data_IF_426922960370
#
_entry.id   IF_426922960370
#
_cell.length_a   1.000
_cell.length_b   1.000
_cell.length_c   1.000
_cell.angle_alpha   90.00
_cell.angle_beta   90.00
_cell.angle_gamma   90.00
#
_symmetry.space_group_name_H-M   'P 1'
#
loop_
_entity.id
_entity.type
_entity.pdbx_description
1 polymer ?
#
# COMPACT_ATOMS: atom_id res chain seq x y z
N UNK A 1 11.01 13.04 18.56
CA UNK A 1 10.06 12.32 19.46
C UNK A 1 9.92 10.95 20.16
N UNK A 2 11.26 10.30 20.65
CA UNK A 2 11.39 9.35 20.98
C UNK A 2 12.60 8.99 22.05
N UNK A 3 13.75 9.84 22.07
CA UNK A 3 14.10 10.01 23.38
C UNK A 3 14.17 9.98 24.52
N UNK A 4 13.28 10.35 24.72
CA UNK A 4 12.23 10.76 26.21
C UNK A 4 11.28 9.50 26.50
N UNK A 5 10.62 9.33 25.85
CA UNK A 5 9.85 7.85 26.35
C UNK A 5 10.79 6.98 25.78
N UNK A 6 12.13 6.34 25.24
CA UNK A 6 12.79 5.39 25.12
C UNK A 6 13.41 5.26 26.89
N UNK A 7 14.42 6.55 27.20
CA UNK A 7 14.44 6.69 28.57
C UNK A 7 13.49 7.08 29.52
N UNK A 8 12.68 7.20 29.44
CA UNK A 8 11.19 6.58 30.47
C UNK A 8 11.07 4.93 30.35
N UNK A 9 10.94 4.35 28.71
CA UNK A 9 10.90 3.29 28.96
C UNK A 9 12.26 2.24 30.08
N UNK A 10 13.22 2.61 29.79
CA UNK A 10 14.06 2.27 30.48
C UNK A 10 14.13 2.22 32.30
N UNK A 11 13.18 3.64 32.53
CA UNK A 11 13.57 3.72 33.93
C UNK A 11 12.53 2.81 34.51
N UNK A 12 11.57 2.97 33.79
CA UNK A 12 10.19 1.47 34.28
C UNK A 12 10.66 0.13 34.10
N UNK A 13 12.04 -0.02 33.43
CA UNK A 13 12.05 -1.57 33.17
C UNK A 13 11.30 -2.63 32.22
N UNK A 14 10.92 -1.54 31.14
CA UNK A 14 10.01 -1.76 30.01
C UNK A 14 10.20 -1.96 28.97
N UNK A 15 11.91 -3.19 29.10
CA UNK A 15 12.29 -3.65 28.03
C UNK A 15 11.90 -3.88 26.65
N UNK A 16 10.51 -4.23 26.29
CA UNK A 16 10.01 -4.74 24.87
C UNK A 16 9.53 -2.95 24.33
N UNK A 17 8.86 -2.58 24.82
CA UNK A 17 8.06 -1.41 24.52
C UNK A 17 9.73 0.00 24.08
N UNK A 18 10.63 -0.44 25.17
CA UNK A 18 12.17 0.52 24.73
C UNK A 18 12.56 -0.40 23.51
N UNK A 19 12.37 -1.60 23.40
CA UNK A 19 13.06 -2.18 21.67
C UNK A 19 12.33 -1.54 21.06
N UNK A 20 11.21 -1.88 20.85
CA UNK A 20 10.46 -1.27 19.54
C UNK A 20 10.35 0.23 19.47
N UNK A 21 10.02 1.01 20.30
CA UNK A 21 10.17 2.82 20.35
C UNK A 21 12.28 2.77 19.68
N UNK A 22 12.94 2.41 20.52
CA UNK A 22 14.53 2.27 19.44
C UNK A 22 14.41 1.98 18.44
N UNK A 23 13.78 0.54 17.77
CA UNK A 23 13.81 0.09 16.21
C UNK A 23 13.09 1.12 15.17
N UNK A 24 12.51 2.14 15.49
CA UNK A 24 11.76 3.43 14.66
C UNK A 24 12.85 4.01 14.64
N UNK A 25 14.11 3.98 14.60
CA UNK A 25 14.98 4.43 14.20
C UNK A 25 15.44 4.23 12.86
N UNK A 26 15.32 2.91 12.32
CA UNK A 26 15.52 2.35 11.06
C UNK A 26 14.43 1.79 9.91
N UNK A 27 13.20 2.86 10.28
CA UNK A 27 11.75 2.37 9.50
C UNK A 27 11.44 1.20 9.12
N UNK A 28 11.54 0.07 9.53
CA UNK A 28 10.95 -0.95 8.99
C UNK A 28 9.65 -1.33 9.99
N UNK A 29 9.91 -0.55 11.34
CA UNK A 29 8.65 -1.20 12.26
C UNK A 29 7.50 -0.01 12.33
N UNK A 30 7.51 1.10 11.43
CA UNK A 30 7.21 2.42 11.76
C UNK A 30 5.48 2.06 12.41
N UNK A 31 5.18 0.90 12.11
CA UNK A 31 3.49 0.50 12.21
C UNK A 31 3.48 0.19 13.55
N UNK A 32 4.08 -1.10 13.61
CA UNK A 32 3.93 -1.56 15.53
C UNK A 32 4.58 -0.20 16.52
N UNK A 33 5.37 0.71 15.94
CA UNK A 33 5.89 1.94 16.94
C UNK A 33 4.57 2.45 16.72
N UNK A 34 4.01 2.64 15.91
CA UNK A 34 2.83 3.70 16.09
C UNK A 34 1.97 3.32 16.71
N UNK A 35 1.54 2.10 16.92
CA UNK A 35 0.20 1.45 17.52
C UNK A 35 1.30 1.33 19.09
N UNK A 36 1.93 1.58 19.33
CA UNK A 36 2.17 1.54 20.69
C UNK A 36 2.35 2.76 21.13
N UNK A 37 2.67 3.91 21.01
CA UNK A 37 2.83 5.08 20.61
C UNK A 37 1.49 5.86 20.73
N UNK A 38 0.35 5.18 20.35
CA UNK A 38 -1.30 5.32 20.26
C UNK A 38 -1.43 4.93 22.34
N UNK A 39 -1.24 3.59 22.12
CA UNK A 39 -1.73 2.64 23.18
C UNK A 39 -1.05 3.53 24.29
N UNK A 40 0.39 4.07 25.03
CA UNK A 40 1.17 5.37 25.77
C UNK A 40 -0.19 6.24 26.24
N UNK A 41 -0.53 6.61 24.50
CA UNK A 41 -1.28 8.08 24.61
C UNK A 41 -2.36 7.75 25.68
N UNK A 42 -3.18 6.98 24.87
CA UNK A 42 -4.52 6.64 25.32
C UNK A 42 -4.44 6.04 26.84
N UNK A 43 -3.67 5.66 27.23
CA UNK A 43 -3.56 5.48 29.11
C UNK A 43 -3.35 6.35 29.77
N UNK A 44 -2.10 7.32 28.96
CA UNK A 44 -1.62 9.02 29.68
C UNK A 44 -2.74 10.04 29.46
N UNK A 45 -4.01 9.61 28.78
CA UNK A 45 -5.38 10.53 28.81
C UNK A 45 -4.77 11.84 27.59
N UNK A 46 -3.62 11.70 27.04
CA UNK A 46 -3.75 12.38 25.80
C UNK A 46 -3.60 11.82 24.13
N UNK A 47 -3.57 13.03 23.48
CA UNK A 47 -3.26 12.12 21.66
C UNK A 47 -1.88 12.12 21.60
N UNK A 48 -1.54 11.17 20.56
CA UNK A 48 -0.23 11.00 19.85
C UNK A 48 1.06 12.10 20.23
N UNK A 49 0.42 12.94 19.64
CA UNK A 49 0.87 14.45 18.98
C UNK A 49 1.28 15.07 20.50
N UNK A 50 0.70 15.17 21.60
CA UNK A 50 1.21 15.78 22.74
C UNK A 50 1.91 15.11 23.47
N UNK A 51 1.92 13.36 23.40
CA UNK A 51 2.88 12.63 24.37
C UNK A 51 4.20 12.85 24.57
N UNK A 52 4.97 13.43 24.04
CA UNK A 52 6.24 13.86 23.94
C UNK A 52 6.12 14.96 25.20
N UNK A 53 5.44 16.00 24.93
CA UNK A 53 5.27 17.40 25.94
C UNK A 53 4.86 16.81 27.09
N UNK A 54 4.01 16.11 26.95
CA UNK A 54 3.29 15.23 28.54
C UNK A 54 4.41 15.12 29.29
N UNK A 55 4.97 13.55 28.45
CA UNK A 55 6.11 12.89 29.17
C UNK A 55 7.25 13.52 29.75
N UNK A 56 7.60 14.75 29.48
CA UNK A 56 8.48 15.90 30.08
C UNK A 56 7.79 16.89 31.40
N UNK A 57 6.65 17.08 31.26
CA UNK A 57 5.80 17.59 32.40
C UNK A 57 5.18 16.35 33.24
N UNK A 58 4.59 15.51 32.98
CA UNK A 58 4.06 14.29 33.83
C UNK A 58 5.14 12.73 33.82
N UNK A 59 5.58 12.56 34.01
CA UNK A 59 6.35 11.85 33.62
C UNK A 59 6.12 10.46 34.47
N UNK A 60 5.61 10.50 35.45
CA UNK A 60 5.33 9.16 36.61
C UNK A 60 3.92 8.61 35.76
N UNK A 61 3.00 9.75 35.10
CA UNK A 61 1.75 8.97 34.73
C UNK A 61 2.16 8.87 33.44
N UNK A 62 3.16 8.98 32.12
CA UNK A 62 3.59 8.53 31.48
C UNK A 62 4.47 6.98 31.67
N UNK A 63 5.13 6.97 32.70
CA UNK A 63 5.80 5.94 33.26
C UNK A 63 4.53 4.59 33.68
N UNK A 64 3.97 4.98 34.47
CA UNK A 64 2.62 3.92 34.34
C UNK A 64 2.55 3.21 33.17
N UNK A 65 1.30 4.01 32.19
CA UNK A 65 1.32 4.43 31.37
C UNK A 65 2.47 3.15 30.10
N UNK A 66 3.83 3.39 29.98
CA UNK A 66 4.67 2.57 29.74
C UNK A 66 4.89 1.47 30.38
N UNK A 67 4.24 1.27 31.68
CA UNK A 67 4.37 -0.06 32.44
C UNK A 67 3.03 -1.14 32.17
N UNK A 68 2.26 -0.69 32.34
CA UNK A 68 1.03 -1.11 31.53
C UNK A 68 0.99 -1.95 29.83
N UNK A 69 1.60 -1.07 29.47
CA UNK A 69 1.11 -1.22 27.80
C UNK A 69 2.76 -2.34 27.67
N UNK A 70 3.56 -2.13 28.60
CA UNK A 70 5.00 -3.77 28.61
C UNK A 70 3.97 -4.52 28.83
N UNK A 71 2.50 -4.35 29.57
CA UNK A 71 2.22 -5.97 29.79
C UNK A 71 1.50 -6.40 28.59
N UNK A 72 1.08 -5.81 27.57
CA UNK A 72 0.68 -6.10 26.27
C UNK A 72 1.68 -6.04 25.09
N UNK A 73 2.88 -5.55 25.13
CA UNK A 73 3.53 -5.64 24.10
C UNK A 73 3.83 -7.36 23.50
N UNK A 74 4.00 -8.22 24.57
CA UNK A 74 4.29 -9.57 23.79
C UNK A 74 2.95 -10.30 22.60
N UNK A 75 1.83 -9.42 23.02
CA UNK A 75 0.64 -9.78 22.28
C UNK A 75 0.68 -9.22 21.14
N UNK A 76 0.76 -7.25 21.35
CA UNK A 76 1.26 -6.66 20.11
C UNK A 76 2.28 -7.05 19.21
N UNK A 77 3.49 -7.75 19.60
CA UNK A 77 4.69 -8.35 18.83
C UNK A 77 4.14 -9.16 17.95
N UNK A 78 3.41 -10.21 18.67
CA UNK A 78 3.10 -11.41 18.08
C UNK A 78 1.88 -11.05 17.33
N UNK A 79 0.86 -10.32 17.43
CA UNK A 79 -0.01 -9.55 16.23
C UNK A 79 0.93 -9.27 14.73
N UNK A 80 1.26 -8.21 14.99
CA UNK A 80 2.35 -7.76 14.24
C UNK A 80 3.19 -8.67 12.98
N UNK A 81 4.02 -9.60 14.32
CA UNK A 81 4.34 -10.62 13.43
C UNK A 81 3.70 -11.81 12.60
N UNK A 82 2.20 -11.82 13.13
CA UNK A 82 1.55 -12.79 12.11
C UNK A 82 0.72 -11.92 11.52
N UNK A 83 1.27 -10.62 11.57
CA UNK A 83 0.45 -9.95 9.75
C UNK A 83 1.70 -10.36 9.10
N UNK A 84 2.85 -9.52 9.18
CA UNK A 84 3.93 -9.66 8.36
C UNK A 84 3.91 -11.08 7.93
N UNK A 85 4.17 -12.41 8.30
CA UNK A 85 3.77 -13.77 7.94
C UNK A 85 2.81 -13.47 7.00
N UNK A 86 1.47 -13.11 7.09
CA UNK A 86 0.75 -13.18 6.07
C UNK A 86 0.92 -12.68 4.71
N UNK A 87 1.21 -11.17 5.17
CA UNK A 87 1.69 -10.04 4.11
C UNK A 87 2.65 -11.36 3.44
N UNK A 88 3.66 -11.90 4.00
CA UNK A 88 4.98 -12.61 3.56
C UNK A 88 4.07 -13.41 2.14
N UNK A 89 3.45 -14.45 3.04
CA UNK A 89 2.73 -15.63 2.23
C UNK A 89 1.75 -15.57 1.27
N UNK A 90 1.26 -14.11 1.07
CA UNK A 90 0.56 -13.48 -0.27
C UNK A 90 1.71 -12.91 -0.95
N UNK A 91 2.84 -12.48 -0.63
CA UNK A 91 3.70 -12.32 -1.66
C UNK A 91 4.35 -13.33 -2.52
N UNK A 92 4.74 -14.51 -1.55
CA UNK A 92 4.87 -15.70 -2.15
C UNK A 92 4.26 -16.70 -3.17
N UNK A 93 3.05 -16.53 -2.60
CA UNK A 93 1.39 -17.01 -3.55
C UNK A 93 1.69 -16.06 -4.56
N UNK A 94 1.94 -15.07 -4.72
CA UNK A 94 1.96 -13.92 -6.08
C UNK A 94 3.15 -14.72 -6.95
N UNK A 95 4.38 -14.63 -6.55
CA UNK A 95 5.41 -15.37 -7.18
C UNK A 95 5.21 -16.50 -7.71
N UNK A 96 4.66 -17.27 -6.86
CA UNK A 96 4.17 -18.50 -7.09
C UNK A 96 3.50 -19.42 -8.51
N UNK A 97 2.67 -17.90 -9.29
CA UNK A 97 1.53 -18.01 -9.94
C UNK A 97 2.33 -17.86 -11.31
N UNK A 98 1.79 -18.75 -12.37
CA UNK A 98 3.00 -18.65 -13.43
C UNK A 98 2.70 -17.27 -13.75
N UNK A 99 3.95 -17.15 -14.47
CA UNK A 99 4.30 -15.62 -15.31
C UNK A 99 2.82 -15.43 -16.39
N UNK A 100 2.61 -16.64 -17.26
CA UNK A 100 1.80 -16.03 -18.42
C UNK A 100 0.72 -15.25 -17.29
N UNK A 101 -0.25 -15.79 -16.74
CA UNK A 101 -1.26 -15.30 -15.85
C UNK A 101 -0.85 -13.79 -15.78
N UNK A 102 -0.22 -13.03 -15.86
CA UNK A 102 0.35 -11.66 -15.53
C UNK A 102 0.95 -11.10 -17.10
N UNK A 103 1.87 -12.01 -18.18
CA UNK A 103 1.99 -11.64 -19.25
C UNK A 103 1.27 -10.60 -20.45
N UNK A 104 -0.25 -11.74 -20.41
CA UNK A 104 -1.20 -10.74 -21.65
C UNK A 104 -1.73 -9.26 -21.34
N UNK A 105 -1.38 -8.84 -19.65
CA UNK A 105 -1.13 -7.25 -19.59
C UNK A 105 -0.21 -6.40 -19.92
N UNK A 106 0.92 -6.90 -19.93
CA UNK A 106 2.48 -5.96 -20.61
C UNK A 106 1.65 -6.52 -22.34
N UNK A 107 1.59 -7.43 -22.71
CA UNK A 107 1.74 -7.80 -23.76
C UNK A 107 0.51 -6.90 -24.56
N UNK A 108 -0.68 -7.04 -24.63
CA UNK A 108 -1.64 -5.99 -24.79
C UNK A 108 -1.58 -4.46 -24.78
N UNK A 109 -0.81 -4.24 -23.76
CA UNK A 109 -0.70 -3.00 -23.56
C UNK A 109 0.82 -2.21 -24.70
N UNK A 110 1.80 -3.20 -24.97
CA UNK A 110 2.60 -2.85 -25.93
C UNK A 110 1.61 -3.22 -27.20
N UNK A 111 0.98 -4.22 -27.46
CA UNK A 111 0.27 -3.89 -28.33
C UNK A 111 -0.54 -3.41 -28.96
N UNK A 112 -1.18 -2.20 -28.36
CA UNK A 112 -1.97 -1.44 -28.30
C UNK A 112 -1.50 -0.01 -28.11
N UNK A 113 -0.16 -0.14 -27.67
CA UNK A 113 0.67 0.71 -28.12
C UNK A 113 1.31 0.88 -29.42
N UNK A 114 1.31 -0.50 -30.20
CA UNK A 114 1.86 -0.63 -31.18
C UNK A 114 1.20 -0.07 -32.54
N UNK A 115 -0.28 -0.50 -32.17
CA UNK A 115 -1.32 -0.40 -33.23
C UNK A 115 -1.45 1.30 -33.30
N UNK A 116 -1.69 2.21 -32.18
CA UNK A 116 -1.01 3.77 -32.01
C UNK A 116 -0.38 4.32 -32.52
N UNK A 117 0.70 3.54 -32.28
CA UNK A 117 1.78 4.26 -33.56
C UNK A 117 2.27 3.35 -35.09
N UNK A 118 1.19 2.44 -35.28
CA UNK A 118 1.55 2.07 -36.50
C UNK A 118 0.13 3.21 -37.56
N UNK A 119 -0.70 3.24 -37.03
CA UNK A 119 -1.59 4.40 -37.61
C UNK A 119 -1.26 5.54 -37.11
N UNK A 120 -0.98 6.56 -36.27
CA UNK A 120 -0.50 7.86 -36.23
C UNK A 120 1.18 7.72 -36.89
N UNK A 121 2.18 7.20 -36.66
CA UNK A 121 3.24 7.43 -37.30
C UNK A 121 3.98 6.78 -38.18
N UNK A 122 4.02 5.06 -38.35
CA UNK A 122 4.69 4.37 -38.79
C UNK A 122 3.85 4.16 -40.86
N UNK A 123 2.51 4.28 -40.88
CA UNK A 123 1.77 4.56 -41.77
C UNK A 123 2.16 5.69 -42.24
N UNK A 124 2.23 6.90 -42.45
CA UNK A 124 2.49 8.56 -42.50
C UNK A 124 3.72 8.28 -43.23
N UNK A 125 4.49 7.31 -42.62
CA UNK A 125 6.39 7.73 -42.59
C UNK A 125 5.80 6.43 -43.91
N UNK A 126 5.30 5.16 -43.89
CA UNK A 126 5.60 4.22 -44.47
C UNK A 126 5.07 4.89 -46.06
N UNK A 127 3.70 5.34 -45.92
CA UNK A 127 3.00 6.06 -47.10
C UNK A 127 3.72 7.09 -47.63
N UNK A 128 4.78 7.97 -47.45
CA UNK A 128 5.54 8.95 -47.59
C UNK A 128 6.84 8.42 -47.89
N UNK A 129 7.55 7.50 -47.66
CA UNK A 129 8.37 6.62 -48.46
C UNK A 129 8.58 6.15 -49.33
N UNK A 130 7.52 4.74 -49.12
CA UNK A 130 7.39 3.95 -50.33
C UNK A 130 6.25 4.45 -51.37
N UNK A 131 5.75 5.39 -51.11
CA UNK A 131 4.49 6.17 -52.18
C UNK A 131 3.11 5.39 -52.14
N UNK A 132 3.16 4.28 -51.30
CA UNK A 132 2.07 3.26 -50.83
C UNK A 132 1.18 4.20 -50.48
N UNK A 133 -0.33 3.48 -50.61
CA UNK A 133 -1.23 4.19 -50.24
C UNK A 133 -2.16 3.60 -49.36
N UNK A 134 -1.10 2.80 -48.14
CA UNK A 134 -1.90 2.34 -47.25
C UNK A 134 -3.14 3.01 -46.70
N UNK A 135 -4.07 2.32 -46.33
CA UNK A 135 -5.50 2.60 -45.72
C UNK A 135 -5.38 2.61 -43.80
N UNK A 136 -5.36 3.88 -43.70
CA UNK A 136 -5.43 4.01 -41.79
C UNK A 136 -6.81 2.95 -41.66
N UNK A 137 -6.92 1.84 -40.11
CA UNK A 137 -7.15 1.71 -39.38
C UNK A 137 -8.22 2.76 -38.88
N UNK A 138 -9.51 2.11 -39.36
CA UNK A 138 -10.47 3.45 -38.03
C UNK A 138 -10.34 3.65 -36.90
N UNK A 139 -10.06 4.70 -36.68
CA UNK A 139 -9.35 5.28 -35.10
C UNK A 139 -10.70 5.18 -34.17
N UNK A 140 -11.58 5.00 -34.19
CA UNK A 140 -13.30 4.27 -33.66
C UNK A 140 -12.92 3.01 -32.86
N UNK A 141 -12.22 2.34 -33.86
CA UNK A 141 -12.05 0.88 -33.66
C UNK A 141 -10.97 0.83 -33.18
N UNK A 142 -9.56 1.45 -32.74
CA UNK A 142 -8.55 1.91 -32.22
C UNK A 142 -9.13 2.02 -30.57
N UNK A 143 -9.78 2.94 -30.54
CA UNK A 143 -10.52 3.79 -29.47
C UNK A 143 -11.42 3.16 -28.64
N UNK A 144 -12.29 2.13 -28.74
CA UNK A 144 -12.87 1.21 -28.64
C UNK A 144 -12.01 0.01 -28.14
N UNK A 145 -10.80 -0.44 -28.73
CA UNK A 145 -10.22 -1.65 -27.96
C UNK A 145 -9.36 -1.35 -26.66
N UNK A 146 -9.08 -0.20 -27.26
CA UNK A 146 -8.44 0.59 -25.59
C UNK A 146 -9.22 0.97 -24.66
N UNK A 147 -10.45 1.96 -24.75
CA UNK A 147 -11.52 1.49 -24.16
C UNK A 147 -11.74 0.08 -23.41
N UNK A 148 -11.96 -0.89 -24.07
CA UNK A 148 -12.28 -1.92 -23.92
C UNK A 148 -11.19 -2.82 -22.58
N UNK A 149 -9.92 -2.68 -22.90
CA UNK A 149 -8.80 -2.92 -22.97
C UNK A 149 -8.62 -2.50 -21.15
N UNK A 150 -9.02 -0.89 -20.91
CA UNK A 150 -9.01 -0.11 -20.09
C UNK A 150 -9.77 -0.54 -19.25
N UNK A 151 -11.27 -0.70 -19.58
CA UNK A 151 -12.11 -1.26 -18.72
C UNK A 151 -12.18 -2.83 -17.73
N UNK A 152 -11.40 -3.71 -18.78
CA UNK A 152 -11.37 -5.05 -18.21
C UNK A 152 -9.60 -4.98 -17.34
N UNK A 153 -9.05 -4.20 -17.76
CA UNK A 153 -8.05 -4.08 -16.92
C UNK A 153 -8.19 -2.87 -15.50
N UNK A 154 -8.54 -2.09 -15.86
CA UNK A 154 -9.06 -1.03 -14.29
C UNK A 154 -10.42 -0.70 -14.02
N UNK A 155 -11.30 -1.23 -15.22
CA UNK A 155 -12.81 -1.05 -14.72
C UNK A 155 -13.35 -1.85 -14.29
N UNK A 156 -13.17 -3.49 -14.17
CA UNK A 156 -13.65 -4.67 -13.92
C UNK A 156 -14.49 -4.21 -12.23
N UNK A 157 -13.73 -3.47 -10.86
CA UNK A 157 -14.81 -3.28 -9.83
C UNK A 157 -15.76 -2.28 -9.98
N UNK A 158 -15.39 -1.32 -10.79
CA UNK A 158 -16.16 -0.26 -11.14
C UNK A 158 -17.56 -0.82 -12.01
N UNK A 159 -17.26 -0.95 -12.91
CA UNK A 159 -17.97 -2.09 -13.74
C UNK A 159 -19.26 -2.63 -13.12
N UNK A 160 -18.51 -3.93 -12.33
CA UNK A 160 -19.44 -4.76 -11.24
C UNK A 160 -20.17 -3.97 -10.43
N UNK A 161 -19.61 -2.60 -9.63
CA UNK A 161 -20.42 -1.69 -8.85
C UNK A 161 -21.86 -1.41 -9.65
N UNK A 162 -21.41 -0.81 -10.69
CA UNK A 162 -22.60 -0.13 -11.44
C UNK A 162 -24.10 -1.09 -11.73
N UNK A 163 -22.95 -2.48 -12.34
CA UNK A 163 -24.29 -3.71 -12.54
C UNK A 163 -25.13 -4.28 -11.12
N UNK A 164 -24.32 -3.92 -10.00
CA UNK A 164 -25.10 -4.02 -8.39
C UNK A 164 -26.06 -3.01 -8.23
N UNK A 165 -25.71 -2.20 -8.73
CA UNK A 165 -26.60 -0.67 -8.59
C UNK A 165 -27.84 -0.83 -9.52
N UNK A 166 -27.36 -0.99 -10.69
CA UNK A 166 -28.47 -1.14 -11.51
C UNK A 166 -29.78 -2.54 -10.78
N UNK A 167 -29.44 -3.67 -10.72
CA UNK A 167 -29.70 -4.88 -10.31
C UNK A 167 -30.46 -4.66 -9.11
N UNK A 168 -30.55 -4.17 -8.11
CA UNK A 168 -31.00 -3.70 -6.60
C UNK A 168 -31.92 -2.78 -6.80
N UNK A 169 -32.50 -2.44 -8.11
CA UNK A 169 -33.46 -1.27 -8.04
C UNK A 169 -34.61 -1.86 -8.95
N UNK A 170 -34.70 -3.16 -9.21
CA UNK A 170 -35.80 -4.21 -10.15
C UNK A 170 -35.96 -5.18 -8.88
#
# INVERSE_FOLDING_TARGET
MSSTLISLAASVGAPLVKKVLANKLGGANAELVSSVVTEIAERSGVIPAELDEFARTHPQTVEAAIADVETMAPEMIALHTSELEHRMALMKLEMEKPGWAWTWRPLWMFFLAFLWFWNVVALHLTNAILKWALPPMPTEVLLGLTALFMSLYMGGHTVKSVFAATRGKV
#
